data_IF_787445393977
#
_entry.id   IF_787445393977
#
_cell.length_a   1.000
_cell.length_b   1.000
_cell.length_c   1.000
_cell.angle_alpha   90.00
_cell.angle_beta   90.00
_cell.angle_gamma   90.00
#
_symmetry.space_group_name_H-M   'P 1'
#
loop_
_entity.id
_entity.type
_entity.pdbx_description
1 polymer ?
#
# COMPACT_ATOMS: atom_id res chain seq x y z
N UNK A 1 7.55 12.61 -2.99
CA UNK A 1 6.40 12.55 -3.65
C UNK A 1 5.89 10.81 -2.81
N UNK A 2 5.22 10.44 -2.11
CA UNK A 2 4.87 9.52 -1.25
C UNK A 2 4.74 8.64 -2.44
N UNK A 3 5.64 7.63 -2.89
CA UNK A 3 4.93 6.11 -4.01
C UNK A 3 4.62 5.33 -3.42
N UNK A 4 3.57 4.60 -4.25
CA UNK A 4 3.06 3.27 -3.69
C UNK A 4 3.50 2.66 -2.71
N UNK A 5 3.07 2.04 -1.24
CA UNK A 5 3.91 1.44 -0.30
C UNK A 5 3.15 0.04 -0.37
N UNK A 6 4.21 -1.03 -0.34
CA UNK A 6 3.52 -2.56 0.07
C UNK A 6 3.19 -2.43 1.24
N UNK A 7 2.50 -2.97 2.37
CA UNK A 7 1.87 -3.04 3.00
C UNK A 7 1.63 -4.71 3.39
N UNK A 8 1.90 -5.40 4.61
CA UNK A 8 0.99 -6.55 4.79
C UNK A 8 -0.22 -6.62 5.34
N UNK A 9 -1.04 -7.95 4.22
CA UNK A 9 -1.89 -7.55 4.43
C UNK A 9 -2.45 -8.85 5.52
N UNK A 10 -3.66 -8.13 6.20
CA UNK A 10 -3.85 -8.50 7.73
C UNK A 10 -5.59 -9.29 7.53
N UNK A 11 -5.92 -8.85 5.87
CA UNK A 11 -7.59 -9.59 5.45
C UNK A 11 -7.24 -11.32 5.32
N UNK A 12 -8.57 -11.72 5.34
CA UNK A 12 -8.54 -13.72 5.39
C UNK A 12 -8.19 -13.75 3.88
N UNK A 13 -8.31 -12.84 3.03
CA UNK A 13 -7.98 -13.46 1.56
C UNK A 13 -7.05 -12.70 1.25
N UNK A 14 -5.85 -13.36 0.29
CA UNK A 14 -4.97 -12.09 -0.41
C UNK A 14 -5.25 -11.04 -1.09
N UNK A 15 -4.78 -9.98 -1.35
CA UNK A 15 -5.03 -9.18 -2.84
C UNK A 15 -4.43 -9.49 -3.62
N UNK A 16 -4.88 -9.90 -4.74
CA UNK A 16 -4.61 -10.69 -6.06
C UNK A 16 -5.26 -9.67 -7.57
N UNK A 17 -5.80 -8.38 -7.02
CA UNK A 17 -6.41 -7.52 -8.21
C UNK A 17 -5.47 -7.07 -9.25
N UNK A 18 -4.36 -7.22 -9.18
CA UNK A 18 -3.20 -7.10 -10.12
C UNK A 18 -2.91 -8.41 -10.95
N UNK A 19 -2.92 -9.04 -10.46
CA UNK A 19 -2.74 -10.34 -10.91
C UNK A 19 -3.67 -11.08 -12.03
N UNK A 20 -4.58 -11.43 -11.73
CA UNK A 20 -6.38 -11.55 -12.41
C UNK A 20 -7.25 -11.22 -11.63
N UNK A 21 -8.60 -11.83 -11.85
CA UNK A 21 -10.06 -11.79 -11.49
C UNK A 21 -10.38 -13.42 -11.09
N UNK A 22 -11.02 -13.08 -10.00
CA UNK A 22 -12.30 -14.16 -9.39
C UNK A 22 -13.79 -13.91 -10.07
N UNK A 23 -14.15 -15.44 -10.99
CA UNK A 23 -15.22 -15.76 -11.38
C UNK A 23 -16.83 -15.63 -10.29
N UNK A 24 -16.04 -16.52 -9.13
CA UNK A 24 -16.67 -16.61 -8.36
C UNK A 24 -16.61 -16.11 -7.02
N UNK A 25 -17.43 -15.87 -6.03
CA UNK A 25 -16.73 -15.29 -4.69
C UNK A 25 -16.29 -16.68 -3.43
N UNK A 26 -15.38 -16.48 -3.09
CA UNK A 26 -14.54 -17.27 -1.71
C UNK A 26 -15.80 -17.21 -0.60
N UNK A 27 -16.32 -18.54 -0.82
CA UNK A 27 -16.94 -19.07 0.56
C UNK A 27 -16.21 -19.11 1.80
N UNK A 28 -16.24 -18.35 2.75
CA UNK A 28 -15.10 -17.85 4.20
C UNK A 28 -16.62 -18.08 4.77
N UNK A 29 -16.10 -19.18 6.14
CA UNK A 29 -17.16 -19.50 7.41
C UNK A 29 -17.09 -18.32 8.10
N UNK A 30 -16.28 -17.70 8.47
CA UNK A 30 -15.66 -16.19 9.58
C UNK A 30 -15.55 -15.41 8.39
N UNK A 31 -15.64 -13.90 9.09
CA UNK A 31 -15.17 -12.67 8.76
C UNK A 31 -14.17 -12.47 9.80
N UNK A 32 -13.82 -12.81 10.74
CA UNK A 32 -12.74 -12.23 11.85
C UNK A 32 -11.49 -13.25 11.68
N UNK A 33 -10.62 -13.16 11.84
CA UNK A 33 -8.96 -13.70 11.95
C UNK A 33 -9.08 -14.18 13.23
N UNK A 34 -9.56 -13.88 14.35
CA UNK A 34 -8.67 -13.99 15.70
C UNK A 34 -10.40 -14.28 16.64
N UNK A 35 -10.10 -14.83 17.37
CA UNK A 35 -11.78 -15.49 18.11
C UNK A 35 -12.49 -16.68 17.59
N UNK A 36 -12.13 -16.99 16.92
CA UNK A 36 -13.10 -17.88 16.33
C UNK A 36 -12.32 -19.61 16.12
N UNK A 37 -12.74 -20.70 16.46
CA UNK A 37 -12.38 -22.05 16.38
C UNK A 37 -11.05 -22.50 14.97
N UNK A 38 -9.80 -23.61 15.54
CA UNK A 38 -9.02 -23.32 15.07
C UNK A 38 -9.29 -24.06 13.23
N UNK A 39 -10.72 -24.85 13.20
CA UNK A 39 -11.15 -25.23 12.04
C UNK A 39 -11.15 -24.22 11.24
N UNK A 40 -12.48 -23.33 11.65
CA UNK A 40 -12.99 -22.14 11.14
C UNK A 40 -11.91 -20.98 10.48
N UNK A 41 -11.29 -21.03 11.38
CA UNK A 41 -9.92 -20.48 10.76
C UNK A 41 -8.79 -20.47 9.30
N UNK A 42 -8.70 -22.41 9.91
CA UNK A 42 -7.88 -22.71 8.66
C UNK A 42 -8.68 -22.26 7.16
N UNK A 43 -10.03 -22.83 7.30
CA UNK A 43 -10.97 -22.93 6.46
C UNK A 43 -11.05 -21.76 5.94
N UNK A 44 -11.23 -20.41 5.99
CA UNK A 44 -11.19 -19.18 6.23
C UNK A 44 -10.11 -18.02 5.86
N UNK A 45 -8.73 -18.59 6.09
CA UNK A 45 -7.47 -18.03 5.83
C UNK A 45 -6.80 -18.62 4.29
N UNK A 46 -7.02 -18.24 3.42
CA UNK A 46 -6.75 -18.64 2.08
C UNK A 46 -4.97 -18.02 2.09
N UNK A 47 -4.23 -18.54 1.64
CA UNK A 47 -2.83 -17.94 0.90
C UNK A 47 -2.90 -17.57 -0.07
N UNK A 48 -1.66 -17.05 -0.80
CA UNK A 48 -1.56 -16.51 -2.21
C UNK A 48 -1.76 -17.93 -3.21
N UNK A 49 -0.80 -18.62 -2.95
CA UNK A 49 -0.98 -20.46 -3.61
C UNK A 49 -2.19 -20.44 -3.12
N UNK A 50 -2.76 -21.24 -2.64
CA UNK A 50 -4.81 -21.72 -2.60
C UNK A 50 -5.59 -20.69 -3.43
N UNK A 51 -5.53 -19.53 -3.57
CA UNK A 51 -6.26 -18.88 -4.86
C UNK A 51 -6.39 -19.02 -5.52
N UNK A 52 -4.19 -18.63 -6.01
CA UNK A 52 -4.40 -19.15 -7.57
C UNK A 52 -4.35 -20.47 -8.16
N UNK A 53 -5.01 -21.25 -7.21
CA UNK A 53 -5.29 -22.73 -7.47
C UNK A 53 -6.23 -23.20 -8.02
N UNK A 54 -7.67 -22.22 -7.21
CA UNK A 54 -8.96 -21.89 -7.50
C UNK A 54 -9.73 -21.85 -9.08
N UNK A 55 -10.07 -22.90 -9.36
CA UNK A 55 -10.46 -23.26 -10.56
C UNK A 55 -11.38 -21.65 -11.45
N UNK A 56 -11.80 -20.92 -10.19
CA UNK A 56 -12.60 -19.47 -11.08
C UNK A 56 -11.80 -18.42 -10.97
N UNK A 57 -9.82 -18.52 -10.51
CA UNK A 57 -9.50 -17.73 -10.32
C UNK A 57 -8.58 -17.38 -12.22
N UNK A 58 -8.75 -16.40 -12.58
CA UNK A 58 -8.12 -16.27 -13.60
C UNK A 58 -6.82 -15.65 -13.83
N UNK A 59 -5.52 -15.79 -14.14
CA UNK A 59 -4.63 -14.49 -14.02
C UNK A 59 -4.67 -13.84 -15.71
N UNK A 60 -4.34 -12.73 -15.53
CA UNK A 60 -4.52 -11.55 -16.44
C UNK A 60 -2.90 -12.23 -17.70
N UNK A 61 -1.84 -12.82 -16.83
CA UNK A 61 -0.48 -12.26 -17.27
C UNK A 61 0.18 -13.82 -17.30
N UNK A 62 -0.55 -14.79 -17.31
CA UNK A 62 -0.40 -16.09 -17.27
C UNK A 62 1.39 -16.64 -18.03
N UNK A 63 2.49 -16.98 -18.19
CA UNK A 63 2.99 -17.24 -18.74
C UNK A 63 2.71 -18.55 -19.87
N UNK A 64 2.94 -19.01 -21.16
CA UNK A 64 1.98 -20.10 -21.75
C UNK A 64 3.24 -21.02 -21.68
N UNK A 65 4.08 -20.64 -22.12
CA UNK A 65 5.25 -21.92 -22.34
C UNK A 65 6.47 -21.50 -22.10
N UNK A 66 7.81 -22.37 -21.82
CA UNK A 66 8.47 -21.78 -21.06
C UNK A 66 9.73 -20.93 -22.02
N UNK A 67 9.35 -20.71 -23.47
CA UNK A 67 9.73 -19.53 -23.80
C UNK A 67 9.71 -17.88 -23.08
N UNK A 68 8.20 -17.77 -22.72
CA UNK A 68 7.68 -16.52 -22.16
C UNK A 68 8.65 -16.36 -21.19
N UNK A 69 8.90 -17.57 -19.66
CA UNK A 69 9.61 -17.13 -18.96
C UNK A 69 10.88 -16.65 -19.24
N UNK A 70 11.22 -17.19 -20.37
CA UNK A 70 13.10 -16.86 -20.57
C UNK A 70 12.69 -15.39 -21.00
N UNK A 71 11.91 -15.23 -21.87
CA UNK A 71 11.67 -13.84 -22.25
C UNK A 71 11.41 -12.65 -21.01
N UNK A 72 10.67 -12.92 -20.08
CA UNK A 72 10.30 -12.27 -18.98
C UNK A 72 11.61 -12.48 -17.87
N UNK A 73 12.55 -12.99 -17.91
CA UNK A 73 13.73 -12.86 -17.32
C UNK A 73 14.78 -11.73 -17.06
N UNK A 74 15.30 -10.98 -15.81
CA UNK A 74 16.12 -9.83 -16.03
C UNK A 74 17.73 -10.30 -16.14
N UNK A 75 18.36 -9.61 -17.04
CA UNK A 75 19.80 -10.07 -17.12
C UNK A 75 20.35 -8.51 -17.21
N UNK A 76 21.34 -8.25 -16.25
CA UNK A 76 22.13 -7.36 -15.64
C UNK A 76 23.41 -7.42 -15.92
N UNK A 77 24.18 -7.29 -17.14
CA UNK A 77 25.75 -7.37 -17.45
C UNK A 77 26.44 -5.92 -16.65
N UNK A 78 25.88 -5.12 -16.46
CA UNK A 78 26.67 -4.08 -16.11
C UNK A 78 27.23 -4.26 -14.14
N UNK A 79 26.36 -4.46 -13.90
CA UNK A 79 26.97 -5.10 -12.06
C UNK A 79 27.29 -6.32 -12.18
N UNK A 80 26.50 -7.51 -12.61
CA UNK A 80 27.20 -9.02 -12.38
C UNK A 80 28.75 -9.20 -13.16
N UNK A 81 29.45 -9.33 -12.35
CA UNK A 81 30.85 -9.67 -13.01
C UNK A 81 30.93 -11.70 -12.87
N UNK A 82 30.39 -12.09 -12.57
CA UNK A 82 30.27 -13.81 -12.54
C UNK A 82 28.99 -14.38 -12.43
N UNK A 83 28.04 -13.52 -13.53
CA UNK A 83 27.37 -14.82 -13.40
C UNK A 83 26.60 -15.92 -13.86
N UNK A 84 26.03 -16.70 -12.88
CA UNK A 84 25.32 -17.92 -13.08
C UNK A 84 24.93 -18.43 -13.92
N UNK A 85 24.38 -19.67 -14.48
CA UNK A 85 23.60 -20.12 -15.33
C UNK A 85 22.56 -19.69 -14.89
N UNK A 86 21.79 -19.92 -13.58
CA UNK A 86 20.41 -19.52 -13.22
C UNK A 86 20.01 -18.21 -12.76
N UNK A 87 21.36 -17.19 -13.00
CA UNK A 87 21.00 -15.61 -13.14
C UNK A 87 20.21 -15.64 -14.09
N UNK A 88 20.75 -16.44 -15.53
CA UNK A 88 19.89 -16.11 -16.30
C UNK A 88 18.41 -16.10 -16.54
N UNK A 89 17.83 -16.66 -15.73
CA UNK A 89 16.01 -17.18 -15.39
C UNK A 89 15.70 -16.57 -14.50
N UNK A 90 16.58 -15.13 -13.57
CA UNK A 90 15.60 -14.53 -12.53
C UNK A 90 14.80 -13.40 -13.43
N UNK A 91 13.81 -13.77 -12.35
CA UNK A 91 12.27 -12.86 -12.75
C UNK A 91 12.18 -11.72 -12.21
N UNK A 92 12.24 -10.73 -12.55
CA UNK A 92 12.11 -9.29 -12.62
C UNK A 92 11.47 -9.11 -11.12
N UNK A 93 10.56 -9.46 -10.80
CA UNK A 93 9.65 -9.96 -9.00
C UNK A 93 10.37 -10.13 -7.72
N UNK A 94 11.83 -11.44 -8.69
CA UNK A 94 13.19 -11.61 -7.57
C UNK A 94 14.13 -10.85 -7.47
N UNK A 95 14.37 -9.97 -7.92
CA UNK A 95 15.16 -9.03 -7.71
C UNK A 95 14.63 -7.72 -7.26
N UNK A 96 13.41 -7.60 -7.07
CA UNK A 96 12.38 -6.39 -6.10
C UNK A 96 11.71 -5.45 -7.48
N UNK A 97 11.70 -5.52 -8.50
CA UNK A 97 11.48 -5.00 -9.80
C UNK A 97 9.85 -5.21 -9.18
N UNK A 98 8.95 -4.04 -9.91
CA UNK A 98 7.56 -4.13 -9.38
C UNK A 98 7.22 -4.91 -10.69
N UNK A 99 6.66 -5.70 -10.41
CA UNK A 99 5.61 -6.95 -11.73
C UNK A 99 4.20 -7.04 -11.82
N UNK A 100 3.43 -7.77 -12.34
CA UNK A 100 2.57 -8.20 -12.44
C UNK A 100 2.03 -8.76 -11.15
N UNK A 101 3.00 -9.49 -10.63
CA UNK A 101 2.72 -10.87 -9.56
C UNK A 101 3.66 -10.48 -8.05
N UNK A 102 2.66 -11.45 -7.58
CA UNK A 102 2.60 -10.97 -5.85
C UNK A 102 3.36 -12.23 -5.04
N UNK A 103 4.54 -11.57 -4.78
CA UNK A 103 5.57 -12.78 -4.23
C UNK A 103 5.27 -13.06 -2.72
N UNK A 104 4.53 -12.13 -2.08
CA UNK A 104 3.98 -11.89 -0.48
C UNK A 104 2.85 -11.36 -0.37
N UNK A 105 2.11 -12.32 1.36
CA UNK A 105 0.50 -11.82 0.98
C UNK A 105 0.77 -10.10 1.52
N UNK A 106 1.10 -9.38 0.70
CA UNK A 106 0.67 -7.76 0.94
C UNK A 106 -0.11 -6.86 -0.17
N UNK A 107 -0.49 -5.85 0.01
CA UNK A 107 -1.92 -4.92 -0.70
C UNK A 107 -0.75 -3.56 -0.83
N UNK A 108 -1.53 -3.06 -2.09
CA UNK A 108 -0.71 -1.69 -2.26
C UNK A 108 -1.45 -0.47 -1.70
N UNK A 109 -0.30 -0.05 -1.11
CA UNK A 109 -1.23 1.63 0.11
C UNK A 109 -1.15 3.08 -1.05
N UNK A 110 -1.65 2.99 -1.72
CA UNK A 110 -2.38 4.12 -2.39
C UNK A 110 -1.55 5.35 -1.40
N UNK A 111 -0.55 6.42 -1.77
CA UNK A 111 -0.15 7.55 -0.94
C UNK A 111 -1.74 8.26 -0.87
N UNK A 112 -1.86 9.11 0.48
CA UNK A 112 -2.76 9.80 0.48
C UNK A 112 -3.36 10.74 -0.22
N UNK A 113 -4.03 11.13 -0.66
CA UNK A 113 -4.45 12.56 -1.83
C UNK A 113 -4.36 13.24 -0.81
N UNK A 114 -3.60 14.49 -0.97
CA UNK A 114 -3.33 15.56 -0.66
C UNK A 114 -4.67 16.51 -0.69
N UNK A 115 -5.30 16.95 0.18
CA UNK A 115 -6.85 18.11 -0.12
C UNK A 115 -5.89 19.35 -0.50
N UNK A 116 -6.35 19.60 -1.83
CA UNK A 116 -6.05 20.83 -2.55
C UNK A 116 -6.40 21.76 -1.49
N UNK A 117 -5.47 22.12 -1.03
CA UNK A 117 -5.97 24.39 -0.50
C UNK A 117 -5.83 24.81 -1.98
N UNK A 118 -6.73 25.29 -2.65
CA UNK A 118 -6.66 26.19 -3.42
C UNK A 118 -6.13 27.22 -3.44
N UNK A 119 -5.00 27.57 -2.53
CA UNK A 119 -4.33 28.98 -2.59
C UNK A 119 -2.93 27.99 -1.55
N UNK A 120 -1.96 28.58 -1.75
CA UNK A 120 -0.59 28.12 -1.31
C UNK A 120 -0.86 28.36 0.35
N UNK A 121 -0.98 27.56 1.46
CA UNK A 121 -1.33 27.73 2.82
C UNK A 121 0.18 28.27 3.08
N UNK A 122 0.63 30.12 3.28
CA UNK A 122 1.55 30.53 4.10
C UNK A 122 1.66 30.18 5.50
N UNK A 123 2.18 29.07 6.25
CA UNK A 123 2.06 28.91 7.96
C UNK A 123 3.13 30.24 8.04
N UNK A 124 2.75 31.31 8.47
CA UNK A 124 3.45 32.38 9.38
C UNK A 124 3.94 32.19 10.82
N UNK A 125 5.10 32.82 11.26
CA UNK A 125 5.18 32.17 12.72
C UNK A 125 6.67 32.49 12.91
N UNK A 126 7.55 32.33 13.96
CA UNK A 126 8.47 32.40 14.34
C UNK A 126 9.13 31.29 14.12
N UNK A 127 10.40 30.84 13.55
CA UNK A 127 10.96 29.82 12.86
C UNK A 127 11.73 29.29 14.10
N UNK A 128 12.71 30.33 14.62
CA UNK A 128 13.36 30.06 15.98
C UNK A 128 13.42 31.19 17.14
N UNK A 129 13.73 30.59 18.39
CA UNK A 129 13.46 31.54 19.47
C UNK A 129 15.03 31.92 19.68
N UNK A 130 14.85 33.17 19.04
CA UNK A 130 15.71 34.18 19.03
C UNK A 130 16.23 34.37 20.39
N UNK A 131 15.57 34.60 21.34
CA UNK A 131 15.55 35.61 22.84
C UNK A 131 14.34 34.51 23.79
N UNK A 132 14.62 34.49 24.98
CA UNK A 132 14.16 33.99 25.75
C UNK A 132 12.40 35.22 25.71
N UNK A 133 12.76 36.40 25.84
CA UNK A 133 11.62 36.99 25.83
C UNK A 133 10.83 37.13 23.90
N UNK A 134 10.99 36.81 23.03
CA UNK A 134 10.45 35.78 21.93
C UNK A 134 9.38 35.05 22.37
N UNK A 135 8.40 35.20 23.12
CA UNK A 135 7.29 34.81 23.39
C UNK A 135 6.51 34.80 21.96
N UNK A 136 6.09 33.75 21.37
CA UNK A 136 5.05 33.76 20.60
C UNK A 136 3.61 34.20 21.30
N UNK A 137 3.28 35.66 20.53
CA UNK A 137 2.23 36.32 21.11
C UNK A 137 1.04 36.01 20.20
N UNK A 138 0.22 35.18 19.82
CA UNK A 138 -0.60 34.17 19.67
C UNK A 138 -1.43 34.67 20.72
N UNK A 139 -2.31 36.01 20.10
CA UNK A 139 -3.53 36.48 21.08
C UNK A 139 -4.44 35.23 20.57
N UNK A 140 -4.47 34.06 21.90
CA UNK A 140 -5.29 33.11 21.92
C UNK A 140 -7.10 33.48 21.86
N UNK A 141 -7.09 33.85 21.02
CA UNK A 141 -8.72 33.77 20.92
C UNK A 141 -9.45 32.55 21.16
N UNK A 142 -10.70 32.48 22.08
CA UNK A 142 -11.32 31.14 22.10
C UNK A 142 -11.53 30.65 21.04
N UNK A 143 -11.28 30.90 20.02
CA UNK A 143 -11.44 30.06 18.64
C UNK A 143 -10.43 29.94 17.38
N UNK A 144 -9.08 29.48 18.67
CA UNK A 144 -7.78 29.14 18.01
C UNK A 144 -7.89 28.04 17.81
N UNK A 145 -7.12 27.04 16.70
CA UNK A 145 -6.82 25.71 16.52
C UNK A 145 -6.36 24.71 17.55
N UNK A 146 -5.28 25.74 17.91
CA UNK A 146 -4.39 25.25 18.97
C UNK A 146 -4.99 25.24 20.41
N UNK A 147 -6.43 25.95 20.93
CA UNK A 147 -6.52 26.14 22.65
C UNK A 147 -7.58 25.64 22.64
N UNK A 148 -8.67 25.00 21.95
CA UNK A 148 -10.00 24.64 21.60
C UNK A 148 -10.09 22.66 21.44
N UNK A 149 -10.17 22.15 22.12
CA UNK A 149 -10.24 20.80 22.16
C UNK A 149 -11.30 19.87 21.32
N UNK A 150 -12.38 20.60 21.08
CA UNK A 150 -13.80 20.34 20.30
C UNK A 150 -13.56 20.91 18.88
N UNK A 151 -13.27 21.45 18.84
CA UNK A 151 -13.02 21.72 17.26
C UNK A 151 -12.24 21.01 16.02
N UNK A 152 -13.19 21.15 15.07
CA UNK A 152 -12.46 19.78 13.46
C UNK A 152 -11.19 20.23 13.75
N UNK A 153 -9.89 19.10 13.61
CA UNK A 153 -9.08 19.63 12.98
C UNK A 153 -8.34 19.24 11.59
N UNK A 154 -9.53 19.60 10.79
CA UNK A 154 -9.40 19.36 8.84
C UNK A 154 -8.41 19.92 8.99
N UNK A 155 -7.26 19.40 7.95
CA UNK A 155 -6.60 20.04 7.52
C UNK A 155 -6.22 21.80 6.61
N UNK A 156 -7.50 21.87 6.20
CA UNK A 156 -8.23 22.88 5.61
C UNK A 156 -8.86 24.01 6.47
N UNK A 157 -8.79 23.42 7.24
CA UNK A 157 -9.32 24.39 8.36
C UNK A 157 -10.87 24.87 8.36
N UNK A 158 -11.66 23.84 8.52
CA UNK A 158 -13.60 23.82 9.20
C UNK A 158 -14.16 24.89 8.28
N UNK A 159 -13.45 25.79 7.36
CA UNK A 159 -14.23 26.23 7.07
C UNK A 159 -14.70 26.36 5.19
N UNK A 160 -14.29 25.42 5.14
CA UNK A 160 -14.07 24.89 3.42
C UNK A 160 -15.11 23.86 3.33
N UNK A 161 -16.15 23.89 2.75
CA UNK A 161 -17.41 22.76 2.33
C UNK A 161 -17.44 22.49 0.84
N UNK A 162 -17.06 21.65 0.34
CA UNK A 162 -17.13 21.18 -1.04
C UNK A 162 -18.07 20.53 -1.34
N UNK A 163 -18.81 21.59 -1.95
CA UNK A 163 -19.83 21.93 -2.84
C UNK A 163 -19.91 20.89 -4.37
#
# INVERSE_FOLDING_TARGET
>A
MTGIKQIRNKKLLPDLQKEGELTKEIVLSTKEKHGVPAGSRLFSHHTLASVRKLSFYHPFFLPKDSLDIVLAATYNHSTERFADKEDLYLQPETVGCETWRRLRNTFDKLPEVPVSLGHPMKRGGVTERNSPFSVKLMNSGVHSSQTNPGYSRQPAGGAIFFY
#
